data_IF_656227846684
#
_entry.id   IF_656227846684
#
_cell.length_a   1.000
_cell.length_b   1.000
_cell.length_c   1.000
_cell.angle_alpha   90.00
_cell.angle_beta   90.00
_cell.angle_gamma   90.00
#
_symmetry.space_group_name_H-M   'P 1'
#
loop_
_entity.id
_entity.type
_entity.pdbx_description
1 polymer ?
#
# COMPACT_ATOMS: atom_id res chain seq x y z
N UNK A 1 -7.77 23.69 17.64
CA UNK A 1 -8.85 22.62 18.69
C UNK A 1 -8.31 21.69 17.48
N UNK A 2 -7.33 20.60 18.28
CA UNK A 2 -7.00 19.26 17.21
C UNK A 2 -7.86 18.74 17.05
N UNK A 3 -7.83 18.43 15.51
CA UNK A 3 -9.42 17.25 14.82
C UNK A 3 -9.26 16.32 14.81
N UNK A 4 -8.51 15.48 15.41
CA UNK A 4 -8.18 13.98 15.05
C UNK A 4 -7.42 13.57 16.56
N UNK A 5 -7.90 12.20 16.65
CA UNK A 5 -7.69 11.28 18.22
C UNK A 5 -6.08 11.22 18.13
N UNK A 6 -5.12 11.19 17.19
CA UNK A 6 -3.51 11.02 17.09
C UNK A 6 -3.28 12.18 16.43
N UNK A 7 -3.40 13.55 17.50
CA UNK A 7 -2.80 14.90 16.64
C UNK A 7 -1.16 14.66 16.52
N UNK A 8 -0.60 14.10 17.21
CA UNK A 8 0.97 13.89 17.05
C UNK A 8 1.53 13.82 15.65
N UNK A 9 1.02 12.89 14.79
CA UNK A 9 0.95 12.24 13.43
C UNK A 9 1.03 13.16 13.02
N UNK A 10 0.70 14.21 12.80
CA UNK A 10 -0.33 15.75 11.78
C UNK A 10 0.84 15.91 11.15
N UNK A 11 0.99 15.75 9.89
CA UNK A 11 2.47 16.30 9.09
C UNK A 11 3.45 15.38 8.62
N UNK A 12 3.33 14.00 9.43
CA UNK A 12 3.80 12.86 8.80
C UNK A 12 3.90 12.48 7.39
N UNK A 13 5.05 12.50 6.61
CA UNK A 13 5.27 12.00 5.34
C UNK A 13 5.45 10.83 5.13
N UNK A 14 4.62 10.28 3.83
CA UNK A 14 4.70 9.42 3.62
C UNK A 14 6.18 9.02 3.08
N UNK A 15 6.28 7.84 3.07
CA UNK A 15 8.08 7.01 2.34
C UNK A 15 7.70 7.88 0.48
N UNK A 16 9.09 7.33 -0.12
CA UNK A 16 8.67 7.70 -1.24
C UNK A 16 7.77 6.59 -2.45
N UNK A 17 7.33 6.75 -3.28
CA UNK A 17 6.70 5.85 -4.37
C UNK A 17 7.57 5.41 -5.26
N UNK A 18 8.25 5.25 -4.97
CA UNK A 18 9.06 4.02 -6.15
C UNK A 18 9.23 2.63 -5.84
N UNK A 19 10.28 1.83 -6.88
CA UNK A 19 10.19 0.73 -6.56
C UNK A 19 11.02 0.40 -5.89
N UNK A 20 12.45 0.86 -5.74
CA UNK A 20 13.37 0.82 -4.21
C UNK A 20 13.23 0.97 -3.31
N UNK A 21 11.84 1.94 -2.57
CA UNK A 21 11.22 1.55 -1.66
C UNK A 21 10.39 0.09 -1.17
N UNK A 22 9.80 -0.09 -1.78
CA UNK A 22 8.47 -0.82 -2.24
C UNK A 22 8.97 -2.66 -1.80
N UNK A 23 10.29 -2.69 -2.70
CA UNK A 23 10.85 -4.02 -2.93
C UNK A 23 11.74 -4.23 -1.70
N UNK A 24 12.11 -3.23 -0.49
CA UNK A 24 12.30 -3.21 0.55
C UNK A 24 11.68 -4.01 1.58
N UNK A 25 10.52 -4.09 1.77
CA UNK A 25 9.41 -4.79 2.19
C UNK A 25 9.07 -6.29 2.62
N UNK A 26 8.77 -6.98 3.23
CA UNK A 26 8.74 -8.43 3.48
C UNK A 26 6.72 -8.36 2.99
N UNK A 27 6.29 -7.72 3.14
CA UNK A 27 4.85 -7.47 3.15
C UNK A 27 4.12 -6.41 2.87
N UNK A 28 3.57 -5.99 2.20
CA UNK A 28 2.31 -5.11 2.19
C UNK A 28 1.02 -5.12 1.94
N UNK A 29 0.07 -4.62 3.33
CA UNK A 29 -0.65 -4.17 3.90
C UNK A 29 -1.90 -3.57 3.00
N UNK A 30 -2.89 -3.58 2.32
CA UNK A 30 -3.96 -2.35 1.83
C UNK A 30 -4.48 -2.56 3.02
N UNK A 31 -4.62 -1.42 3.87
CA UNK A 31 -5.71 -0.93 4.67
C UNK A 31 -7.06 -0.73 4.41
N UNK A 32 -6.29 -0.21 3.16
CA UNK A 32 -7.77 0.98 2.99
C UNK A 32 -7.29 1.59 1.22
N UNK A 33 -8.63 1.25 0.40
CA UNK A 33 -8.32 1.41 -0.73
C UNK A 33 -8.54 2.76 -1.25
N UNK A 34 -7.35 3.67 -1.38
CA UNK A 34 -7.53 5.34 -1.84
C UNK A 34 -7.49 5.18 -3.75
N UNK A 35 -7.52 6.08 -4.30
CA UNK A 35 -7.81 6.11 -5.71
C UNK A 35 -6.45 6.90 -6.08
N UNK A 36 -5.47 6.94 -5.10
CA UNK A 36 -4.16 8.14 -5.76
C UNK A 36 -3.23 6.87 -5.58
N UNK A 37 -3.57 5.82 -5.24
CA UNK A 37 -2.13 4.68 -5.91
C UNK A 37 -2.48 3.76 -7.07
N UNK A 38 -0.73 3.98 -7.39
CA UNK A 38 -1.43 2.90 -8.21
C UNK A 38 -0.61 1.60 -8.05
N UNK A 39 -2.13 0.62 -8.06
CA UNK A 39 -2.22 -0.85 -7.99
C UNK A 39 -1.39 -1.43 -8.58
N UNK A 40 -1.09 -1.41 -9.78
CA UNK A 40 -0.25 -1.85 -10.57
C UNK A 40 0.96 -1.98 -11.12
N UNK A 41 1.69 -0.63 -10.74
CA UNK A 41 2.96 -0.29 -9.81
C UNK A 41 3.31 -1.53 -8.99
N UNK A 42 2.65 -1.45 -7.84
CA UNK A 42 2.33 -2.09 -6.54
C UNK A 42 2.50 -3.63 -6.62
N UNK A 43 1.61 -3.79 -7.50
CA UNK A 43 1.60 -5.30 -7.69
C UNK A 43 2.91 -6.11 -8.58
N UNK A 44 3.26 -4.67 -9.44
CA UNK A 44 4.97 -5.06 -10.17
C UNK A 44 5.78 -5.22 -9.13
N UNK A 45 6.16 -4.05 -7.73
CA UNK A 45 7.03 -4.32 -7.32
C UNK A 45 7.35 -5.19 -5.79
N UNK A 46 6.29 -5.13 -5.21
CA UNK A 46 5.71 -5.69 -4.12
C UNK A 46 6.16 -7.46 -4.37
N UNK A 47 6.41 -8.25 -3.11
CA UNK A 47 6.62 -9.46 -2.97
C UNK A 47 5.30 -9.84 -2.28
N UNK A 48 4.70 -9.72 -1.44
CA UNK A 48 3.86 -9.98 -0.97
C UNK A 48 2.65 -9.31 -0.97
N UNK A 49 1.29 -8.96 -0.87
CA UNK A 49 0.59 -8.04 -0.52
C UNK A 49 -0.88 -8.97 -0.25
N UNK A 50 -0.95 -8.36 1.31
CA UNK A 50 -2.26 -8.69 1.95
C UNK A 50 -3.18 -7.67 1.42
N UNK A 51 -4.65 -8.08 0.50
CA UNK A 51 -5.20 -7.53 0.16
C UNK A 51 -7.04 -7.77 0.66
N UNK A 52 -6.89 -6.09 2.00
CA UNK A 52 -8.01 -6.38 2.62
C UNK A 52 -9.49 -5.53 2.08
N UNK A 53 -8.96 -5.24 1.05
CA UNK A 53 -10.22 -4.39 0.25
C UNK A 53 -10.36 -4.95 -1.25
N UNK A 54 -9.89 -5.89 -1.86
CA UNK A 54 -9.79 -6.65 -3.48
C UNK A 54 -9.43 -5.21 -4.36
N UNK A 55 -8.38 -4.05 -3.92
CA UNK A 55 -8.11 -3.61 -4.62
C UNK A 55 -7.49 -3.79 -5.58
N UNK A 56 -6.84 -4.96 -5.54
CA UNK A 56 -5.37 -5.37 -6.31
C UNK A 56 -6.64 -6.63 -7.38
N UNK A 57 -7.81 -6.44 -7.94
CA UNK A 57 -8.54 -7.90 -8.33
C UNK A 57 -8.88 -7.26 -10.00
N UNK A 58 -7.80 -8.74 -10.21
CA UNK A 58 -7.49 -8.74 -12.03
C UNK A 58 -6.33 -7.83 -12.13
N UNK A 59 -5.58 -7.29 -11.27
CA UNK A 59 -4.29 -7.39 -11.61
C UNK A 59 -3.18 -8.31 -11.72
N UNK A 60 -2.06 -8.25 -12.82
CA UNK A 60 -1.15 -9.40 -12.88
C UNK A 60 -0.39 -8.35 -12.40
N UNK A 61 0.89 -9.08 -11.87
CA UNK A 61 2.32 -8.77 -11.47
C UNK A 61 3.01 -9.61 -10.69
N UNK A 62 4.10 -9.21 -10.00
CA UNK A 62 4.95 -10.64 -9.28
C UNK A 62 4.55 -10.78 -7.95
N UNK A 63 3.68 -9.79 -7.61
CA UNK A 63 3.87 -10.29 -5.95
C UNK A 63 2.60 -11.51 -5.77
N UNK A 64 2.85 -11.89 -4.84
CA UNK A 64 2.15 -13.06 -4.52
C UNK A 64 0.93 -12.36 -3.76
N UNK A 65 -0.20 -12.48 -4.20
CA UNK A 65 -1.60 -11.94 -3.51
C UNK A 65 -2.36 -12.64 -2.36
N UNK A 66 -2.67 -12.39 -1.31
CA UNK A 66 -3.56 -12.69 -0.49
C UNK A 66 -4.64 -11.96 -0.10
N UNK A 67 -6.07 -12.75 -0.60
CA UNK A 67 -7.51 -11.77 -0.34
C UNK A 67 -7.41 -11.99 1.32
N UNK A 68 -7.71 -10.99 1.86
CA UNK A 68 -8.32 -11.44 3.30
C UNK A 68 -9.64 -10.45 3.71
#
# INVERSE_FOLDING_TARGET
>A
RPSREHSHWAGTKSIEWNPSQIERHDVVLIATAHSNIDYQQLVQWAGLIVDTRNATCGLQGRAKIVRA
#
